data_IF_864960501048
#
_entry.id   IF_864960501048
#
_cell.length_a   1.000
_cell.length_b   1.000
_cell.length_c   1.000
_cell.angle_alpha   90.00
_cell.angle_beta   90.00
_cell.angle_gamma   90.00
#
_symmetry.space_group_name_H-M   'P 1'
#
loop_
_entity.id
_entity.type
_entity.pdbx_description
1 polymer ?
#
# COMPACT_ATOMS: atom_id res chain seq x y z
N UNK A 1 -14.09 -8.82 12.10
CA UNK A 1 -14.28 -8.15 10.38
C UNK A 1 -13.90 -6.77 11.03
N UNK A 2 -13.39 -5.68 10.39
CA UNK A 2 -13.20 -4.52 10.00
C UNK A 2 -13.92 -3.40 9.46
N UNK A 3 -14.95 -3.74 8.65
CA UNK A 3 -15.37 -3.03 7.92
C UNK A 3 -17.00 -2.74 8.41
N UNK A 4 -17.19 -1.58 8.80
CA UNK A 4 -18.66 -1.32 9.24
C UNK A 4 -20.16 -1.92 9.43
N UNK A 5 -20.11 -1.87 7.89
CA UNK A 5 -20.98 -2.88 7.29
C UNK A 5 -21.62 -4.30 8.06
N UNK A 6 -19.75 -4.73 8.70
CA UNK A 6 -20.01 -5.91 9.02
C UNK A 6 -19.84 -6.43 10.83
N UNK A 7 -20.41 -5.28 11.02
CA UNK A 7 -20.76 -4.99 12.72
C UNK A 7 -21.70 -6.11 13.24
N UNK A 8 -23.07 -6.74 12.40
CA UNK A 8 -23.70 -7.44 12.93
C UNK A 8 -24.01 -8.43 12.38
N UNK A 9 -22.96 -9.24 11.32
CA UNK A 9 -23.44 -10.42 10.29
C UNK A 9 -22.86 -11.70 11.10
N UNK A 10 -23.73 -12.71 11.46
CA UNK A 10 -23.01 -13.70 11.46
C UNK A 10 -22.00 -14.88 11.11
N UNK A 11 -21.12 -14.39 11.84
CA UNK A 11 -19.21 -14.96 11.02
C UNK A 11 -18.70 -15.93 12.16
N UNK A 12 -17.73 -16.73 11.79
CA UNK A 12 -17.06 -17.40 12.69
C UNK A 12 -15.44 -16.91 12.24
N UNK A 13 -14.49 -16.55 13.18
CA UNK A 13 -12.82 -16.47 12.49
C UNK A 13 -12.05 -17.16 13.81
N UNK A 14 -11.46 -18.05 13.14
CA UNK A 14 -10.95 -19.44 13.55
C UNK A 14 -9.22 -18.82 13.79
N UNK A 15 -8.69 -18.40 15.26
CA UNK A 15 -7.25 -17.77 15.42
C UNK A 15 -7.00 -16.18 14.72
N UNK A 16 -5.83 -16.14 14.68
CA UNK A 16 -5.77 -14.51 14.05
C UNK A 16 -5.32 -14.09 12.82
N UNK A 17 -6.06 -13.25 11.96
CA UNK A 17 -5.54 -13.17 10.48
C UNK A 17 -4.78 -11.99 10.21
N UNK A 18 -3.22 -12.13 10.78
CA UNK A 18 -2.33 -11.59 10.77
C UNK A 18 -2.32 -10.75 9.06
N UNK A 19 -2.39 -11.94 8.26
CA UNK A 19 -1.84 -11.28 6.57
C UNK A 19 -3.09 -10.58 6.29
N UNK A 20 -4.33 -10.44 6.65
CA UNK A 20 -5.24 -9.61 6.53
C UNK A 20 -5.08 -8.42 6.98
N UNK A 21 -4.63 -8.55 7.84
CA UNK A 21 -4.44 -7.06 8.56
C UNK A 21 -3.34 -6.18 8.02
N UNK A 22 -2.44 -6.74 7.72
CA UNK A 22 -0.88 -6.30 6.85
C UNK A 22 -1.82 -6.14 5.58
N UNK A 23 -2.72 -6.55 4.83
CA UNK A 23 -3.09 -6.30 3.67
C UNK A 23 -4.30 -5.06 3.79
N UNK A 24 -4.99 -5.07 4.77
CA UNK A 24 -5.78 -3.82 4.78
C UNK A 24 -5.05 -2.91 5.28
N UNK A 25 -3.84 -2.92 5.97
CA UNK A 25 -3.33 -1.63 6.68
C UNK A 25 -1.87 -1.56 5.81
N UNK A 26 -1.45 -1.61 5.06
CA UNK A 26 0.08 -1.91 4.18
C UNK A 26 0.06 -2.13 3.20
N UNK A 27 -1.32 -2.20 2.08
CA UNK A 27 -1.03 -2.84 0.74
C UNK A 27 -2.00 -2.34 0.12
N UNK A 28 -1.81 -1.21 -1.14
CA UNK A 28 -2.60 -0.91 -2.09
C UNK A 28 -2.22 -1.15 -3.64
N UNK A 29 -3.25 -1.09 -4.87
CA UNK A 29 -3.19 -1.25 -5.96
C UNK A 29 -2.87 -0.17 -6.61
N UNK A 30 -2.31 -0.64 -7.64
CA UNK A 30 -1.55 0.34 -9.17
C UNK A 30 -2.73 -0.10 -10.52
N UNK A 31 -3.23 -0.08 -10.88
CA UNK A 31 -3.71 -0.02 -12.24
C UNK A 31 -2.74 -0.27 -13.39
N UNK A 32 -2.50 -1.57 -14.13
CA UNK A 32 -1.56 -1.90 -15.10
C UNK A 32 -2.54 -2.28 -16.45
N UNK A 33 -3.25 -1.89 -16.90
CA UNK A 33 -3.88 -1.94 -18.08
C UNK A 33 -3.05 -1.81 -19.56
N UNK A 34 -3.51 -3.10 -19.65
CA UNK A 34 -3.18 -2.97 -21.29
C UNK A 34 -2.77 -1.90 -22.45
N UNK A 35 -3.37 -1.08 -22.28
CA UNK A 35 -3.47 0.79 -22.75
C UNK A 35 -2.70 1.68 -22.61
N UNK A 36 -1.98 1.14 -21.29
CA UNK A 36 -0.74 1.58 -21.00
C UNK A 36 -0.14 1.88 -21.83
N UNK A 37 1.03 3.23 -22.60
CA UNK A 37 1.62 3.26 -23.33
C UNK A 37 3.03 3.49 -22.19
N UNK A 38 4.39 3.22 -22.90
CA UNK A 38 5.38 3.24 -22.08
C UNK A 38 5.99 4.24 -21.53
N UNK A 39 5.37 5.59 -21.72
CA UNK A 39 5.61 6.78 -21.00
C UNK A 39 4.73 7.28 -20.11
N UNK A 40 4.04 6.47 -20.13
CA UNK A 40 2.67 6.25 -18.95
C UNK A 40 3.09 5.29 -17.34
N UNK A 41 3.58 4.39 -17.95
CA UNK A 41 4.78 3.49 -17.15
C UNK A 41 5.67 4.17 -16.60
N UNK A 42 6.60 4.15 -17.70
CA UNK A 42 8.08 5.41 -17.18
C UNK A 42 7.64 6.50 -16.47
N UNK A 43 6.54 7.47 -16.50
CA UNK A 43 6.19 7.94 -15.29
C UNK A 43 6.05 7.88 -14.11
N UNK A 44 4.89 6.79 -14.37
CA UNK A 44 4.52 5.83 -12.80
C UNK A 44 6.21 5.58 -11.73
N UNK A 45 6.90 4.68 -12.63
CA UNK A 45 8.29 4.40 -12.06
C UNK A 45 9.25 5.11 -11.74
N UNK A 46 9.40 6.45 -12.30
CA UNK A 46 9.95 7.78 -12.18
C UNK A 46 9.10 8.33 -10.81
N UNK A 47 8.17 8.40 -10.53
CA UNK A 47 7.15 9.12 -9.37
C UNK A 47 7.43 8.03 -8.32
N UNK A 48 7.65 6.70 -8.49
CA UNK A 48 8.06 5.61 -7.36
C UNK A 48 9.09 5.74 -6.87
N UNK A 49 9.99 6.26 -7.61
CA UNK A 49 11.98 6.32 -7.54
C UNK A 49 12.01 7.66 -6.74
N UNK A 50 11.62 8.71 -7.11
CA UNK A 50 11.50 9.86 -6.53
C UNK A 50 10.96 9.91 -5.17
N UNK A 51 9.84 9.52 -5.08
CA UNK A 51 9.44 8.83 -3.37
C UNK A 51 9.61 8.14 -2.65
N UNK A 52 10.39 7.50 -2.82
CA UNK A 52 11.70 6.32 -2.03
C UNK A 52 12.40 7.33 -1.93
N UNK A 53 13.34 7.93 -3.04
CA UNK A 53 14.50 8.51 -2.90
C UNK A 53 14.42 9.66 -1.71
N UNK A 54 13.27 10.57 -2.03
CA UNK A 54 12.73 11.83 -0.78
C UNK A 54 12.36 11.32 0.61
N UNK A 55 11.62 10.13 0.70
CA UNK A 55 11.88 9.54 1.97
C UNK A 55 13.06 8.60 2.82
N UNK A 56 13.59 8.40 1.89
CA UNK A 56 15.21 7.94 2.59
C UNK A 56 15.78 8.63 3.19
N UNK A 57 16.03 10.22 2.52
CA UNK A 57 16.45 11.12 2.64
C UNK A 57 16.17 11.79 4.37
N UNK A 58 14.69 12.04 4.07
CA UNK A 58 13.82 12.41 5.29
C UNK A 58 14.22 11.69 7.08
N UNK A 59 14.32 10.12 6.23
CA UNK A 59 14.48 9.21 7.21
C UNK A 59 15.75 9.79 7.96
N UNK A 60 16.57 9.39 7.42
CA UNK A 60 18.31 9.75 7.72
C UNK A 60 18.29 10.94 8.43
N UNK A 61 17.72 12.33 7.98
CA UNK A 61 18.02 13.46 8.31
C UNK A 61 17.41 13.47 9.78
N UNK A 62 16.16 12.66 9.96
CA UNK A 62 15.78 12.58 11.45
C UNK A 62 16.60 11.85 12.20
N UNK A 63 17.29 10.81 11.60
CA UNK A 63 17.98 9.96 12.92
C UNK A 63 19.37 11.01 13.25
N UNK A 64 19.74 12.09 12.98
CA UNK A 64 21.22 12.22 12.78
C UNK A 64 21.07 13.95 13.58
N UNK A 65 19.71 13.79 14.37
CA UNK A 65 19.69 15.01 14.89
C UNK A 65 18.42 14.95 16.04
#
# INVERSE_FOLDING_TARGET
LKQPAYRHIRHRIVGDLPNTDRVMRNAFFVGVYPGLDEARLDYMLATFADFFRRFRQERDRKRLG
#
